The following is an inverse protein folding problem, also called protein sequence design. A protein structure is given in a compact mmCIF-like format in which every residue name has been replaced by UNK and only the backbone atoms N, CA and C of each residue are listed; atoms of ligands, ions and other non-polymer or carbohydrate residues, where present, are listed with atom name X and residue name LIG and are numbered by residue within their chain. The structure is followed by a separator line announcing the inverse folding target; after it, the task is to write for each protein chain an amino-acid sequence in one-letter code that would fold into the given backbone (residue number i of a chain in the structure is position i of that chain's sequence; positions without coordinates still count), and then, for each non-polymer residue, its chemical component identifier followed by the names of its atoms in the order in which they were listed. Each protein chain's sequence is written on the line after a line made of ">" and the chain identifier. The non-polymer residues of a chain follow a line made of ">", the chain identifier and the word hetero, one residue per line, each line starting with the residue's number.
data_IF_947031654446
#
_entry.id   IF_947031654446
#
_cell.length_a   1.000
_cell.length_b   1.000
_cell.length_c   1.000
_cell.angle_alpha   90.00
_cell.angle_beta   90.00
_cell.angle_gamma   90.00
#
_symmetry.space_group_name_H-M   'P 1'
#
loop_
_entity.id
_entity.type
_entity.pdbx_description
1 polymer ?
#
# COMPACT_ATOMS: atom_id res chain seq x y z
N UNK A 1 26.23 -45.48 26.61
CA UNK A 1 25.29 -43.83 26.68
C UNK A 1 25.24 -43.47 25.55
N UNK A 2 23.84 -43.25 25.23
CA UNK A 2 23.48 -43.05 23.87
C UNK A 2 23.50 -41.73 23.32
N UNK A 3 23.85 -41.40 22.20
CA UNK A 3 24.15 -40.07 21.27
C UNK A 3 22.58 -39.44 21.49
N UNK A 4 22.65 -37.82 21.18
CA UNK A 4 21.59 -37.48 21.24
C UNK A 4 22.05 -36.42 20.64
N UNK A 5 22.21 -36.14 19.41
CA UNK A 5 22.36 -35.34 17.91
C UNK A 5 22.23 -35.19 16.94
N UNK A 6 20.76 -35.51 16.62
CA UNK A 6 20.86 -35.55 15.65
C UNK A 6 18.73 -36.01 15.40
N UNK A 7 18.21 -34.75 15.98
CA UNK A 7 16.50 -34.81 15.32
C UNK A 7 16.24 -33.27 16.07
N UNK A 8 16.79 -32.27 15.27
CA UNK A 8 15.85 -31.04 15.49
C UNK A 8 15.49 -29.99 13.93
N UNK A 9 14.77 -31.12 13.29
CA UNK A 9 14.37 -30.76 12.01
C UNK A 9 12.95 -31.83 11.70
N UNK A 10 12.25 -31.08 12.16
CA UNK A 10 10.65 -31.87 11.48
C UNK A 10 9.81 -31.05 12.81
N UNK A 11 8.53 -30.66 12.47
CA UNK A 11 7.45 -29.96 13.30
C UNK A 11 7.55 -28.50 14.15
N UNK A 12 7.72 -27.87 13.03
CA UNK A 12 6.87 -26.51 13.62
C UNK A 12 5.52 -26.37 12.59
N UNK A 13 4.45 -27.27 12.88
CA UNK A 13 3.42 -27.28 12.30
C UNK A 13 2.55 -26.19 13.32
N UNK A 14 2.19 -25.16 12.76
CA UNK A 14 1.29 -24.16 12.92
C UNK A 14 -0.34 -24.14 13.31
N UNK A 15 -0.84 -24.41 14.18
CA UNK A 15 -2.19 -24.58 14.61
C UNK A 15 -3.21 -24.02 13.92
N UNK A 16 -4.08 -24.83 13.33
CA UNK A 16 -5.43 -24.57 12.50
C UNK A 16 -6.04 -23.73 13.15
N UNK A 17 -6.44 -22.20 12.78
CA UNK A 17 -7.08 -21.53 13.19
C UNK A 17 -8.87 -21.71 12.15
N UNK A 18 -9.99 -22.51 12.68
CA UNK A 18 -10.51 -22.28 11.58
C UNK A 18 -11.99 -21.40 11.25
N UNK A 19 -12.24 -21.25 10.39
CA UNK A 19 -13.58 -20.29 9.98
C UNK A 19 -13.45 -19.45 8.43
N UNK A 20 -13.59 -20.40 8.03
CA UNK A 20 -14.41 -19.05 6.67
C UNK A 20 -14.67 -18.10 5.82
N UNK A 21 -13.89 -17.84 4.68
CA UNK A 21 -14.79 -17.19 3.52
C UNK A 21 -14.06 -16.96 2.69
N UNK A 22 -13.72 -17.85 1.58
CA UNK A 22 -14.21 -17.40 -0.08
C UNK A 22 -12.73 -16.48 -0.03
N UNK A 23 -11.64 -16.73 0.62
CA UNK A 23 -10.21 -16.08 0.03
C UNK A 23 -8.83 -17.06 -0.26
N UNK A 24 -9.36 -17.98 -1.02
CA UNK A 24 -8.55 -18.78 -1.90
C UNK A 24 -7.22 -18.42 -2.67
N UNK A 25 -8.11 -17.08 -3.52
CA UNK A 25 -7.01 -16.52 -4.69
C UNK A 25 -6.02 -15.32 -3.55
N UNK A 26 -6.25 -15.39 -2.37
CA UNK A 26 -5.23 -14.11 -1.88
C UNK A 26 -4.58 -15.02 -0.73
N UNK A 27 -4.43 -15.87 -0.11
CA UNK A 27 -3.41 -16.57 0.68
C UNK A 27 -2.28 -16.80 -0.19
N UNK A 28 -2.37 -17.44 -1.59
CA UNK A 28 -1.35 -17.98 -2.45
C UNK A 28 -0.86 -16.87 -3.12
N UNK A 29 -1.35 -15.73 -3.48
CA UNK A 29 -0.88 -14.29 -3.98
C UNK A 29 0.00 -13.54 -2.67
N UNK A 30 -0.78 -13.79 -1.61
CA UNK A 30 0.13 -13.06 -0.08
C UNK A 30 1.07 -13.86 0.02
N UNK A 31 1.48 -15.06 -0.04
CA UNK A 31 2.79 -15.72 0.48
C UNK A 31 3.40 -16.02 -0.37
N UNK A 32 3.07 -16.19 -1.97
CA UNK A 32 3.90 -15.73 -3.00
C UNK A 32 4.28 -14.32 -3.61
N UNK A 33 4.09 -13.60 -3.05
CA UNK A 33 4.00 -12.30 -3.47
C UNK A 33 5.43 -11.77 -4.18
N UNK A 34 5.50 -11.09 -5.20
CA UNK A 34 6.73 -10.85 -5.87
C UNK A 34 6.62 -9.15 -6.84
N UNK A 35 6.91 -8.91 -6.30
CA UNK A 35 6.41 -7.39 -7.01
C UNK A 35 7.34 -7.23 -8.34
N UNK A 36 7.84 -7.63 -9.10
CA UNK A 36 8.71 -7.82 -10.31
C UNK A 36 6.95 -8.71 -11.54
N UNK A 37 6.35 -9.30 -10.40
CA UNK A 37 5.15 -9.62 -11.50
C UNK A 37 3.80 -9.02 -11.14
N UNK A 38 4.03 -8.07 -9.79
CA UNK A 38 2.58 -7.40 -9.52
C UNK A 38 2.56 -6.29 -10.60
N UNK A 39 0.72 -6.38 -11.01
CA UNK A 39 0.33 -5.58 -11.71
C UNK A 39 0.77 -4.22 -11.23
N UNK A 40 0.92 -2.90 -12.18
CA UNK A 40 1.42 -1.52 -12.22
C UNK A 40 2.85 -1.45 -11.25
N UNK A 41 3.72 -2.85 -11.50
CA UNK A 41 5.21 -2.74 -11.37
C UNK A 41 5.81 -1.91 -12.20
N UNK A 42 5.61 -1.97 -13.46
CA UNK A 42 5.88 -0.83 -14.43
C UNK A 42 6.32 0.55 -14.41
N UNK A 43 7.40 0.61 -15.18
CA UNK A 43 7.72 1.90 -14.78
C UNK A 43 6.80 2.91 -15.52
N UNK A 44 6.44 2.43 -17.09
CA UNK A 44 6.02 3.60 -17.90
C UNK A 44 4.10 3.12 -17.49
N UNK A 45 3.62 2.21 -16.58
CA UNK A 45 2.18 2.37 -16.12
C UNK A 45 2.26 3.55 -15.22
N UNK A 46 3.15 3.19 -14.35
CA UNK A 46 3.60 4.69 -13.51
C UNK A 46 3.13 5.68 -13.93
N UNK A 47 3.79 6.25 -14.89
CA UNK A 47 3.90 7.15 -15.52
C UNK A 47 3.01 7.67 -16.52
N UNK A 48 2.38 6.56 -17.14
CA UNK A 48 0.74 6.97 -17.92
C UNK A 48 -0.44 7.30 -16.85
N UNK A 49 -0.50 6.61 -15.57
CA UNK A 49 -1.30 6.82 -14.55
C UNK A 49 -1.15 8.47 -14.12
N UNK A 50 0.27 8.68 -13.65
CA UNK A 50 0.19 10.26 -12.99
C UNK A 50 -0.04 11.25 -14.48
N UNK A 51 0.72 11.06 -15.57
CA UNK A 51 -0.26 11.91 -16.52
C UNK A 51 -1.36 11.57 -16.78
N UNK A 52 -2.21 10.50 -16.43
CA UNK A 52 -3.67 10.39 -16.46
C UNK A 52 -4.44 11.03 -15.80
N UNK A 53 -3.48 11.41 -14.74
CA UNK A 53 -4.32 12.07 -13.12
C UNK A 53 -4.25 14.00 -13.63
N UNK A 54 -3.18 14.17 -13.99
CA UNK A 54 -2.76 15.74 -14.53
C UNK A 54 -3.46 16.31 -15.12
N UNK A 55 -3.92 15.01 -16.44
CA UNK A 55 -5.11 15.96 -17.44
C UNK A 55 -6.15 15.67 -17.32
N UNK A 56 -7.09 14.69 -16.22
CA UNK A 56 -8.28 14.48 -15.84
C UNK A 56 -8.35 15.83 -14.73
N UNK A 57 -6.75 16.02 -13.81
CA UNK A 57 -7.22 17.48 -13.24
C UNK A 57 -7.56 19.12 -13.64
N UNK A 58 -6.39 18.68 -15.23
CA UNK A 58 -6.79 19.96 -15.91
C UNK A 58 -7.98 20.17 -16.81
N UNK A 59 -8.49 19.15 -16.89
CA UNK A 59 -9.89 19.51 -17.42
C UNK A 59 -11.04 19.03 -16.62
N UNK A 60 -11.02 18.84 -15.32
CA UNK A 60 -12.06 19.18 -14.93
C UNK A 60 -11.82 20.43 -13.98
N UNK A 61 -11.12 21.44 -14.31
CA UNK A 61 -10.87 23.23 -13.71
C UNK A 61 -11.91 23.88 -14.36
N UNK A 62 -11.46 23.18 -16.19
CA UNK A 62 -12.27 23.52 -17.31
C UNK A 62 -13.89 22.86 -17.37
N UNK A 63 -14.02 21.93 -16.99
CA UNK A 63 -15.48 21.02 -17.11
C UNK A 63 -16.35 21.31 -15.59
N UNK A 64 -15.76 21.57 -14.75
CA UNK A 64 -16.60 21.74 -13.49
C UNK A 64 -17.21 23.15 -13.46
N UNK A 65 -18.47 22.97 -13.45
CA UNK A 65 -19.75 24.36 -13.28
C UNK A 65 -18.86 25.13 -11.65
N UNK A 66 -19.58 26.45 -12.19
CA UNK A 66 -18.76 27.57 -11.04
C UNK A 66 -19.72 26.81 -9.43
N UNK A 67 -20.75 26.61 -9.55
CA UNK A 67 -21.20 26.34 -8.69
C UNK A 67 -20.99 24.73 -8.05
N UNK A 68 -20.41 23.93 -9.02
CA UNK A 68 -20.12 22.17 -8.16
C UNK A 68 -21.07 21.40 -8.17
N UNK A 69 -20.76 19.89 -8.15
CA UNK A 69 -21.64 19.07 -7.71
C UNK A 69 -21.74 18.98 -6.61
N UNK A 70 -23.06 18.32 -6.14
CA UNK A 70 -23.18 17.65 -5.00
C UNK A 70 -23.19 16.31 -4.81
N UNK A 71 -21.70 16.47 -4.40
CA UNK A 71 -20.99 15.42 -4.26
C UNK A 71 -20.62 14.81 -2.79
N UNK A 72 -21.32 15.72 -1.88
CA UNK A 72 -20.99 15.19 -0.77
C UNK A 72 -21.08 14.20 0.34
N UNK A 73 -22.06 13.04 -0.19
CA UNK A 73 -22.19 11.72 0.30
C UNK A 73 -21.22 10.89 -0.74
N UNK A 74 -20.75 11.31 -1.81
CA UNK A 74 -19.64 10.15 -1.76
C UNK A 74 -18.54 10.49 -1.73
N UNK A 75 -17.90 11.75 -1.32
CA UNK A 75 -16.62 12.57 -0.86
C UNK A 75 -16.68 11.87 0.67
N UNK A 76 -17.81 11.97 1.40
CA UNK A 76 -18.14 11.23 2.70
C UNK A 76 -17.53 10.01 2.36
N UNK A 77 -18.48 8.76 1.78
CA UNK A 77 -18.08 7.61 1.34
C UNK A 77 -16.60 7.12 1.22
N UNK A 78 -16.06 8.12 0.11
CA UNK A 78 -14.73 8.10 0.19
C UNK A 78 -13.62 8.10 1.37
N UNK A 79 -13.87 9.58 2.19
CA UNK A 79 -13.16 9.54 3.28
C UNK A 79 -12.88 8.39 4.24
N UNK A 80 -14.66 7.58 4.56
CA UNK A 80 -14.79 6.40 5.42
C UNK A 80 -13.90 5.25 4.65
N UNK A 81 -14.00 4.71 3.23
CA UNK A 81 -13.27 4.16 2.71
C UNK A 81 -12.05 4.16 2.56
N UNK A 82 -11.29 5.29 2.24
CA UNK A 82 -9.89 5.88 3.06
C UNK A 82 -9.40 5.00 4.45
N UNK A 83 -10.18 5.77 4.99
CA UNK A 83 -9.81 5.26 6.62
C UNK A 83 -9.74 4.41 6.92
N UNK A 84 -10.76 3.30 6.43
CA UNK A 84 -10.71 1.81 6.43
C UNK A 84 -9.60 1.04 6.21
N UNK A 85 -9.42 1.40 4.99
CA UNK A 85 -8.45 1.02 3.95
C UNK A 85 -6.77 1.43 4.39
N UNK A 86 -6.63 2.30 5.22
CA UNK A 86 -5.51 2.75 5.58
C UNK A 86 -5.68 1.76 7.45
N UNK A 87 -6.65 2.25 8.13
CA UNK A 87 -6.59 1.21 9.24
C UNK A 87 -6.18 -0.45 8.92
N UNK A 88 -6.64 -1.06 7.93
CA UNK A 88 -6.79 -2.68 7.45
C UNK A 88 -5.07 -2.52 6.95
N UNK A 89 -4.25 -2.10 6.65
CA UNK A 89 -2.69 -2.11 5.89
C UNK A 89 -1.78 -1.76 7.15
N UNK A 90 -2.58 -0.68 8.13
CA UNK A 90 -1.79 -0.62 8.98
C UNK A 90 -1.78 -2.03 9.92
N UNK A 91 -2.92 -2.53 10.49
CA UNK A 91 -3.27 -4.06 11.26
C UNK A 91 -2.28 -5.04 10.60
N UNK A 92 -2.33 -4.77 8.86
CA UNK A 92 -1.81 -6.12 8.20
C UNK A 92 0.37 -6.06 8.32
N UNK A 93 0.56 -4.64 8.27
CA UNK A 93 1.64 -4.45 8.07
C UNK A 93 2.12 -4.47 9.79
N UNK A 94 1.73 -4.22 10.43
CA UNK A 94 2.04 -4.53 11.82
C UNK A 94 2.06 -5.87 12.63
N UNK A 95 1.22 -6.46 11.70
CA UNK A 95 1.21 -8.24 12.51
C UNK A 95 2.40 -8.60 11.60
N UNK A 96 2.63 -8.10 10.65
CA UNK A 96 3.79 -9.50 9.44
C UNK A 96 5.33 -8.42 9.98
N UNK A 97 5.02 -7.36 10.41
CA UNK A 97 6.41 -6.19 11.23
C UNK A 97 6.42 -6.95 12.27
N UNK A 98 5.48 -7.59 13.59
CA UNK A 98 5.90 -8.32 14.99
C UNK A 98 6.33 -9.59 14.34
N UNK A 99 5.59 -10.78 13.68
CA UNK A 99 6.16 -12.01 13.07
C UNK A 99 7.99 -11.84 12.51
N UNK A 100 7.85 -10.89 11.62
CA UNK A 100 9.21 -11.40 11.09
C UNK A 100 10.42 -10.21 12.18
N UNK A 101 9.92 -10.06 13.43
CA UNK A 101 11.00 -9.39 13.99
C UNK A 101 10.73 -10.63 15.49
N UNK A 102 9.94 -11.03 15.60
CA UNK A 102 9.67 -12.32 16.51
C UNK A 102 11.17 -13.86 16.02
N UNK A 103 10.54 -13.67 14.29
CA UNK A 103 11.31 -15.15 13.73
C UNK A 103 12.63 -14.65 13.60
N UNK A 104 13.21 -13.26 13.56
CA UNK A 104 14.31 -12.81 13.62
C UNK A 104 15.52 -12.48 14.42
N UNK A 105 14.28 -12.74 15.76
CA UNK A 105 14.78 -11.83 17.36
C UNK A 105 15.76 -10.64 17.32
N UNK A 106 15.11 -9.72 16.05
CA UNK A 106 16.20 -8.88 15.27
C UNK A 106 15.10 -7.61 14.97
N UNK A 107 15.77 -6.75 15.43
CA UNK A 107 14.86 -5.40 14.37
C UNK A 107 15.80 -4.52 13.53
N UNK A 108 16.76 -4.97 13.22
CA UNK A 108 17.61 -4.69 12.36
C UNK A 108 17.38 -4.50 10.38
N UNK A 109 16.61 -5.14 10.48
CA UNK A 109 16.02 -5.32 9.14
C UNK A 109 15.30 -4.69 8.63
N UNK A 110 14.40 -3.52 9.65
CA UNK A 110 13.88 -2.26 9.70
C UNK A 110 14.99 -1.19 9.08
N UNK A 111 16.36 -1.42 9.30
CA UNK A 111 16.88 -0.48 8.79
C UNK A 111 18.21 -0.67 7.87
N UNK A 112 18.00 -1.71 7.35
CA UNK A 112 19.02 -2.48 6.62
C UNK A 112 19.01 -3.70 6.55
N UNK A 113 17.96 -3.95 5.04
CA UNK A 113 17.64 -4.70 4.75
C UNK A 113 18.73 -5.43 3.41
N UNK A 114 18.47 -6.85 3.09
CA UNK A 114 19.64 -6.88 2.37
C UNK A 114 18.96 -7.69 1.41
N UNK A 115 17.59 -7.83 1.21
CA UNK A 115 16.61 -8.24 0.28
C UNK A 115 17.55 -7.72 -1.76
N UNK A 116 17.36 -8.57 -2.48
CA UNK A 116 17.59 -7.85 -4.04
C UNK A 116 15.92 -7.62 -4.28
N UNK A 117 14.92 -8.24 -3.54
CA UNK A 117 13.74 -8.56 -4.43
C UNK A 117 12.86 -8.49 -3.40
N UNK A 118 11.68 -7.39 -3.54
CA UNK A 118 10.47 -7.71 -2.85
C UNK A 118 9.50 -8.59 -2.89
N UNK A 119 10.05 -9.07 -2.04
CA UNK A 119 9.35 -10.71 -2.15
C UNK A 119 8.86 -11.25 -0.32
N UNK A 120 7.30 -11.73 -0.53
CA UNK A 120 6.98 -12.42 0.55
C UNK A 120 5.45 -11.38 1.32
N UNK A 121 5.00 -11.56 1.89
CA UNK A 121 3.95 -11.39 2.61
C UNK A 121 4.06 -9.88 3.26
N UNK A 122 5.26 -8.99 4.05
CA UNK A 122 5.60 -8.00 4.11
C UNK A 122 5.63 -7.11 2.91
N UNK A 123 5.78 -7.41 1.78
CA UNK A 123 5.99 -7.01 0.46
C UNK A 123 4.38 -6.76 -0.41
N UNK A 124 3.63 -8.17 0.27
CA UNK A 124 2.19 -7.71 -0.05
C UNK A 124 1.68 -6.62 0.28
N UNK A 125 1.87 -6.66 1.92
CA UNK A 125 0.92 -5.06 2.26
C UNK A 125 1.21 -3.77 2.19
N UNK A 126 2.94 -3.78 1.67
CA UNK A 126 3.43 -2.90 1.25
C UNK A 126 3.10 -2.71 -0.20
N UNK A 127 2.82 -3.85 -0.87
CA UNK A 127 2.18 -3.34 -2.11
C UNK A 127 0.37 -2.87 -2.30
N UNK A 128 -0.30 -3.39 -1.41
CA UNK A 128 -1.74 -2.72 -1.27
C UNK A 128 -1.69 -1.44 -0.72
N UNK A 129 -0.35 -0.99 0.03
CA UNK A 129 -0.34 0.46 0.49
C UNK A 129 -0.18 1.22 -0.73
N UNK A 130 0.82 0.83 -1.92
CA UNK A 130 0.96 1.47 -3.34
C UNK A 130 -0.33 1.62 -3.95
N UNK A 131 -1.17 0.72 -4.06
CA UNK A 131 -2.43 0.37 -4.87
C UNK A 131 -3.51 1.70 -4.39
N UNK A 132 -3.12 1.95 -2.67
CA UNK A 132 -4.05 2.94 -1.87
C UNK A 132 -3.81 4.18 -2.31
N UNK A 133 -2.46 4.64 -2.71
CA UNK A 133 -1.78 5.83 -3.31
C UNK A 133 -2.77 5.88 -4.57
N UNK A 134 -2.69 5.59 -5.06
CA UNK A 134 -3.47 6.15 -6.60
C UNK A 134 -5.29 6.22 -6.05
N UNK A 135 -5.90 5.59 -5.50
CA UNK A 135 -7.44 5.64 -4.91
C UNK A 135 -7.39 6.94 -3.59
N UNK A 136 -6.18 7.48 -3.07
CA UNK A 136 -6.32 8.94 -2.41
C UNK A 136 -6.40 9.60 -3.77
N UNK A 137 -5.51 9.61 -5.00
CA UNK A 137 -5.64 10.35 -5.90
C UNK A 137 -7.20 10.93 -6.37
N UNK A 138 -8.01 10.18 -5.56
CA UNK A 138 -9.83 10.27 -6.23
C UNK A 138 -10.25 11.77 -5.26
N UNK A 139 -9.25 12.04 -3.78
CA UNK A 139 -9.84 12.98 -3.08
C UNK A 139 -9.68 14.10 -3.81
N UNK A 140 -8.61 14.48 -4.65
CA UNK A 140 -8.24 15.76 -5.37
C UNK A 140 -9.25 15.86 -6.16
N UNK A 141 -10.15 14.94 -7.09
CA UNK A 141 -10.94 14.57 -8.36
C UNK A 141 -11.91 15.03 -7.79
N UNK A 142 -12.43 14.41 -6.74
CA UNK A 142 -13.98 14.65 -6.17
C UNK A 142 -13.84 16.27 -5.28
N UNK A 143 -12.87 16.81 -4.86
CA UNK A 143 -12.62 18.02 -4.35
C UNK A 143 -12.61 19.18 -5.19
N UNK A 144 -12.47 18.93 -6.24
CA UNK A 144 -12.56 19.62 -8.09
C UNK A 144 -13.90 19.66 -8.05
N UNK A 145 -14.49 18.49 -8.56
CA UNK A 145 -15.63 18.47 -8.73
C UNK A 145 -17.08 19.26 -7.70
N UNK A 146 -16.49 19.25 -6.72
CA UNK A 146 -17.39 20.10 -5.46
C UNK A 146 -17.22 21.30 -5.26
N UNK A 147 -16.11 22.31 -6.27
CA UNK A 147 -15.24 23.27 -5.65
C UNK A 147 -15.61 23.75 -4.79
N UNK A 148 -14.62 22.49 -3.61
CA UNK A 148 -14.16 22.70 -2.08
C UNK A 148 -13.13 23.55 -2.43
N UNK A 149 -12.84 24.44 -1.12
CA UNK A 149 -11.73 25.29 -0.89
C UNK A 149 -10.71 24.90 -0.79
N UNK A 150 -9.45 24.25 -1.22
CA UNK A 150 -8.41 23.56 -1.38
C UNK A 150 -7.23 24.61 -0.90
N UNK A 151 -7.24 25.07 0.35
CA UNK A 151 -5.70 26.00 0.68
C UNK A 151 -4.91 24.96 0.23
N UNK A 152 -3.84 25.76 -0.38
CA UNK A 152 -2.51 25.15 -1.18
C UNK A 152 -2.70 24.01 -2.46
N UNK A 153 -3.95 24.19 -3.34
CA UNK A 153 -4.23 22.80 -4.66
C UNK A 153 -3.28 22.88 -5.47
N UNK A 154 -1.54 23.16 -5.20
CA UNK A 154 -1.00 23.04 -6.54
C UNK A 154 0.02 21.94 -5.19
N UNK A 155 -0.13 22.24 -4.41
CA UNK A 155 1.27 21.32 -3.27
C UNK A 155 0.15 19.81 -3.25
N UNK A 156 -0.83 19.92 -3.35
CA UNK A 156 -1.75 18.54 -2.69
C UNK A 156 -1.71 17.92 -3.65
N UNK A 157 -1.79 18.47 -4.80
CA UNK A 157 -1.67 17.61 -6.66
C UNK A 157 -0.34 17.48 -6.80
N UNK A 158 1.01 18.05 -6.25
CA UNK A 158 2.01 17.72 -6.51
C UNK A 158 2.43 16.46 -5.34
N UNK A 159 1.61 16.65 -4.53
CA UNK A 159 1.58 15.75 -3.11
C UNK A 159 1.39 13.99 -3.96
N UNK A 160 -0.06 14.17 -4.06
CA UNK A 160 -0.28 13.27 -4.72
C UNK A 160 -0.07 12.59 -5.92
N UNK A 161 0.78 12.99 -6.67
CA UNK A 161 1.64 12.62 -7.78
C UNK A 161 3.11 12.32 -7.36
N UNK A 162 4.03 12.43 -6.67
CA UNK A 162 5.01 12.09 -5.65
C UNK A 162 4.90 10.82 -5.20
N UNK A 163 3.93 11.07 -4.31
CA UNK A 163 4.32 9.98 -3.12
C UNK A 163 3.78 8.65 -3.83
N UNK A 164 3.18 7.94 -4.87
CA UNK A 164 2.72 7.04 -5.61
C UNK A 164 4.60 6.93 -6.22
N UNK A 165 4.91 7.52 -6.86
CA UNK A 165 6.27 7.30 -7.66
C UNK A 165 7.54 7.06 -6.72
N UNK A 166 7.22 7.39 -5.18
CA UNK A 166 8.26 7.52 -4.28
C UNK A 166 8.18 5.85 -3.79
N UNK A 167 7.02 5.21 -3.51
CA UNK A 167 6.44 3.89 -2.90
C UNK A 167 6.94 2.89 -4.10
N UNK A 168 6.53 3.55 -5.02
CA UNK A 168 6.84 2.41 -6.45
C UNK A 168 8.27 2.25 -6.35
N UNK A 169 8.95 3.54 -6.29
CA UNK A 169 10.61 3.51 -6.18
C UNK A 169 11.46 2.52 -4.95
N UNK A 170 10.30 2.57 -3.77
CA UNK A 170 10.79 2.14 -2.53
C UNK A 170 10.17 0.46 -2.49
N UNK A 171 9.25 -0.22 -3.48
CA UNK A 171 9.41 -1.62 -3.97
C UNK A 171 10.24 -1.68 -4.93
N UNK A 172 10.85 -1.04 -5.83
CA UNK A 172 11.96 -1.39 -7.02
C UNK A 172 12.60 -1.72 -6.37
N UNK A 173 13.32 -0.80 -4.96
CA UNK A 173 14.82 -0.78 -4.27
C UNK A 173 14.61 -1.47 -3.32
N UNK A 174 13.69 -1.73 -2.79
CA UNK A 174 13.47 -2.85 -1.46
C UNK A 174 13.90 -1.89 -0.25
N UNK A 175 13.65 -0.48 -0.45
CA UNK A 175 13.98 0.25 0.98
C UNK A 175 12.74 0.16 2.10
N UNK A 176 13.76 -0.23 3.18
CA UNK A 176 13.63 0.13 4.32
C UNK A 176 12.41 0.43 4.58
N UNK A 177 12.74 2.01 4.40
CA UNK A 177 12.18 3.24 4.10
C UNK A 177 10.62 3.23 4.16
N UNK A 178 10.02 2.57 3.40
CA UNK A 178 8.87 2.37 2.91
C UNK A 178 7.97 1.78 4.77
N UNK A 179 8.83 1.01 5.20
CA UNK A 179 8.05 0.81 6.71
C UNK A 179 7.97 1.47 7.74
N UNK A 180 9.13 2.84 7.71
CA UNK A 180 8.65 3.60 8.69
C UNK A 180 7.42 4.55 7.92
N UNK A 181 7.44 4.71 6.84
CA UNK A 181 6.14 6.07 6.16
C UNK A 181 4.95 5.11 6.17
N UNK A 182 4.47 3.91 6.21
CA UNK A 182 3.07 3.59 7.04
C UNK A 182 2.47 3.69 8.18
N UNK A 183 3.55 4.42 8.54
CA UNK A 183 3.16 4.86 10.31
C UNK A 183 2.17 6.25 9.43
N UNK A 184 2.54 6.99 8.48
CA UNK A 184 1.94 7.97 8.07
C UNK A 184 0.31 7.93 6.86
N UNK A 185 -0.15 6.85 7.67
CA UNK A 185 -1.34 6.64 7.35
C UNK A 185 -2.64 7.28 7.82
N UNK A 186 -2.14 7.87 8.43
CA UNK A 186 -3.34 9.17 8.82
C UNK A 186 -3.02 10.19 8.91
#
# INVERSE_FOLDING_TARGET
>A
MRDFGSTCREDLQHPDVPGHLSLGLSMESYSNFSWTSAPLSSSPALACLCASYLCIVALLQEFVPREGFQLTRVAYAHNVLSCLISAVLCVGCSVEMMRRCIAERTAMWMFCEHLTVAKGPLFFWSYCFYVSKYYEMLDTVLSICRRSSMPHFYFHVYHHCVVPAMVWGTLQWVSTLQHAGMVRAF
#
